data_IF_276589722457
#
_entry.id   IF_276589722457
#
_cell.length_a   1.000
_cell.length_b   1.000
_cell.length_c   1.000
_cell.angle_alpha   90.00
_cell.angle_beta   90.00
_cell.angle_gamma   90.00
#
_symmetry.space_group_name_H-M   'P 1'
#
loop_
_entity.id
_entity.type
_entity.pdbx_description
1 polymer ?
#
# COMPACT_ATOMS: atom_id res chain seq x y z
N UNK A 1 9.57 20.24 19.32
CA UNK A 1 8.37 19.26 20.00
C UNK A 1 8.35 18.63 21.58
N UNK A 2 7.44 18.95 22.06
CA UNK A 2 7.67 18.78 23.55
C UNK A 2 6.52 17.81 23.28
N UNK A 3 7.38 16.71 23.50
CA UNK A 3 6.82 15.02 23.01
C UNK A 3 6.50 14.55 24.74
N UNK A 4 5.08 14.14 24.92
CA UNK A 4 5.06 13.36 26.45
C UNK A 4 6.15 11.67 26.49
N UNK A 5 6.83 11.96 27.20
CA UNK A 5 7.52 10.51 27.44
C UNK A 5 8.08 10.37 28.80
N UNK A 6 8.10 9.33 29.22
CA UNK A 6 8.10 8.62 30.86
C UNK A 6 9.84 9.23 31.05
N UNK A 7 10.76 9.07 29.86
CA UNK A 7 12.09 9.69 29.97
C UNK A 7 12.07 11.27 30.77
N UNK A 8 11.30 11.73 30.50
CA UNK A 8 11.51 13.13 30.88
C UNK A 8 11.08 13.30 32.60
N UNK A 9 10.64 12.12 32.99
CA UNK A 9 10.05 12.28 34.54
C UNK A 9 11.03 11.01 35.28
N UNK A 10 12.44 11.36 35.46
CA UNK A 10 12.90 10.65 35.88
C UNK A 10 13.04 11.20 37.32
N UNK A 11 13.19 9.47 38.16
CA UNK A 11 13.71 10.12 39.42
C UNK A 11 14.32 10.88 40.18
N UNK A 12 14.38 11.92 41.05
CA UNK A 12 15.76 12.53 41.32
C UNK A 12 16.28 11.33 42.46
N UNK A 13 16.41 10.09 42.25
CA UNK A 13 17.27 9.12 42.89
C UNK A 13 17.89 8.36 42.17
N UNK A 14 17.65 9.23 40.43
CA UNK A 14 18.11 7.99 39.52
C UNK A 14 19.06 8.13 39.42
N UNK A 15 19.88 6.60 39.26
CA UNK A 15 21.35 6.39 39.16
C UNK A 15 21.78 6.55 37.48
N UNK A 16 23.35 6.65 37.44
CA UNK A 16 23.86 7.36 35.98
C UNK A 16 23.30 6.86 35.32
N UNK A 17 23.30 5.04 35.00
CA UNK A 17 22.50 3.98 33.92
C UNK A 17 21.27 4.84 33.54
N UNK A 18 20.46 4.95 34.91
CA UNK A 18 19.11 4.85 34.18
C UNK A 18 18.78 6.40 33.92
N UNK A 19 19.73 7.46 33.88
CA UNK A 19 19.97 9.04 33.29
C UNK A 19 20.68 8.40 31.96
N UNK A 20 21.52 7.85 31.82
CA UNK A 20 22.04 7.48 30.41
C UNK A 20 20.99 6.98 29.38
N UNK A 21 20.17 5.81 29.92
CA UNK A 21 19.29 5.43 29.48
C UNK A 21 17.85 6.56 28.92
N UNK A 22 17.57 7.29 29.95
CA UNK A 22 16.79 8.44 29.47
C UNK A 22 17.06 9.61 28.87
N UNK A 23 18.02 10.02 28.67
CA UNK A 23 18.86 10.25 27.45
C UNK A 23 18.45 9.97 26.21
N UNK A 24 19.22 8.27 25.87
CA UNK A 24 18.61 7.51 24.59
C UNK A 24 17.30 7.72 24.70
N UNK A 25 16.70 7.42 25.28
CA UNK A 25 15.16 7.61 25.24
C UNK A 25 14.63 8.46 24.44
N UNK A 26 14.77 9.59 24.80
CA UNK A 26 13.78 11.37 24.87
C UNK A 26 15.29 11.00 23.04
N UNK A 27 16.52 11.35 23.08
CA UNK A 27 17.00 11.07 21.41
C UNK A 27 16.23 10.04 20.57
N UNK A 28 16.08 9.01 20.87
CA UNK A 28 15.11 8.24 19.85
C UNK A 28 13.60 8.74 19.95
N UNK A 29 12.66 9.33 20.74
CA UNK A 29 11.77 10.05 20.92
C UNK A 29 11.64 11.00 19.94
N UNK A 30 12.83 11.86 20.07
CA UNK A 30 12.71 13.00 19.31
C UNK A 30 13.21 12.53 17.49
N UNK A 31 14.22 11.68 17.40
CA UNK A 31 14.44 11.38 15.95
C UNK A 31 13.03 10.75 15.06
N UNK A 32 12.63 10.19 15.89
CA UNK A 32 11.18 9.29 15.65
C UNK A 32 10.02 10.13 15.01
N UNK A 33 9.74 11.20 15.74
CA UNK A 33 9.12 12.23 15.52
C UNK A 33 9.53 12.93 14.38
N UNK A 34 10.72 13.43 14.45
CA UNK A 34 11.43 14.35 13.24
C UNK A 34 11.14 13.56 11.77
N UNK A 35 11.61 11.96 11.93
CA UNK A 35 11.37 11.66 11.19
C UNK A 35 9.55 11.43 10.52
N UNK A 36 8.89 10.92 11.17
CA UNK A 36 7.57 10.31 11.11
C UNK A 36 6.89 12.04 10.50
N UNK A 37 7.38 13.32 10.87
CA UNK A 37 6.84 14.81 9.99
C UNK A 37 7.81 14.74 8.83
N UNK A 38 9.16 14.40 8.51
CA UNK A 38 9.80 15.51 7.59
C UNK A 38 10.02 14.30 6.63
N UNK A 39 9.68 12.84 7.17
CA UNK A 39 10.08 11.66 6.02
C UNK A 39 8.49 10.62 5.90
N UNK A 40 8.35 10.01 4.30
CA UNK A 40 7.43 9.31 4.53
C UNK A 40 7.13 8.21 5.43
N UNK A 41 8.52 8.21 6.67
CA UNK A 41 8.53 7.15 7.83
C UNK A 41 6.95 6.66 8.31
N UNK A 42 7.17 5.53 8.42
CA UNK A 42 5.35 4.98 9.38
C UNK A 42 4.16 5.02 8.32
N UNK A 43 3.78 5.83 7.45
CA UNK A 43 3.04 5.96 6.06
C UNK A 43 2.24 4.85 5.48
N UNK A 44 3.56 3.80 5.42
CA UNK A 44 3.33 2.59 4.69
C UNK A 44 1.95 1.36 5.93
N UNK A 45 2.94 1.55 6.94
CA UNK A 45 2.20 1.11 8.16
C UNK A 45 0.61 1.65 8.08
N UNK A 46 0.52 2.57 8.41
CA UNK A 46 -0.60 3.40 8.75
C UNK A 46 -1.39 3.58 7.71
N UNK A 47 -1.26 3.58 6.26
CA UNK A 47 -2.10 3.01 5.15
C UNK A 47 -2.59 1.27 5.31
N UNK A 48 -1.41 0.68 5.54
CA UNK A 48 -1.72 -0.51 5.60
C UNK A 48 -3.20 -1.12 6.41
N UNK A 49 -2.64 -0.37 7.40
CA UNK A 49 -3.70 -0.58 8.87
C UNK A 49 -4.99 -0.51 8.80
N UNK A 50 -5.23 0.76 7.95
CA UNK A 50 -6.30 1.60 7.51
C UNK A 50 -6.70 0.90 6.24
N UNK A 51 -6.42 0.07 5.67
CA UNK A 51 -7.12 -0.26 4.27
C UNK A 51 -8.14 -1.18 4.77
N UNK A 52 -8.01 -1.87 5.80
CA UNK A 52 -8.80 -2.92 6.26
C UNK A 52 -10.47 -2.92 6.38
N UNK A 53 -10.98 -3.94 5.97
CA UNK A 53 -12.12 -3.70 5.66
C UNK A 53 -12.89 -3.72 4.14
N UNK A 54 -14.34 -2.94 4.39
CA UNK A 54 -14.78 -2.86 2.44
C UNK A 54 -15.02 -1.08 2.44
N UNK A 55 -14.50 -0.82 1.01
CA UNK A 55 -14.91 0.37 0.58
C UNK A 55 -15.43 0.28 -0.77
N UNK A 56 -15.87 1.21 -1.02
CA UNK A 56 -16.90 1.91 -2.17
C UNK A 56 -16.37 2.07 -3.18
N UNK A 57 -16.10 1.24 -4.52
CA UNK A 57 -14.84 1.61 -5.39
C UNK A 57 -15.78 2.07 -7.13
N UNK A 58 -15.12 2.98 -7.77
CA UNK A 58 -15.65 3.74 -8.78
C UNK A 58 -14.15 3.71 -9.63
N UNK A 59 -14.65 3.02 -10.88
CA UNK A 59 -13.07 3.53 -11.74
C UNK A 59 -13.46 3.47 -13.16
N UNK A 60 -13.19 4.36 -13.30
CA UNK A 60 -12.78 4.48 -14.94
C UNK A 60 -11.71 4.52 -15.83
N UNK A 61 -12.00 3.39 -16.87
CA UNK A 61 -11.26 3.19 -17.93
C UNK A 61 -11.02 3.51 -19.25
N UNK A 62 -9.86 4.66 -19.49
CA UNK A 62 -10.10 4.93 -20.93
C UNK A 62 -8.96 4.71 -21.76
N UNK A 63 -9.58 3.89 -23.05
CA UNK A 63 -8.49 3.35 -23.81
C UNK A 63 -8.08 3.71 -25.19
N UNK A 64 -7.29 3.77 -25.28
CA UNK A 64 -6.76 4.60 -26.87
C UNK A 64 -6.68 4.09 -27.98
N UNK A 65 -6.86 2.62 -27.81
CA UNK A 65 -6.86 1.45 -28.49
C UNK A 65 -8.39 1.19 -29.28
N UNK A 66 -8.53 1.28 -30.06
CA UNK A 66 -9.69 1.17 -30.64
C UNK A 66 -10.45 -0.58 -30.39
N UNK A 67 -9.82 -1.64 -30.47
CA UNK A 67 -10.24 -2.83 -29.91
C UNK A 67 -10.41 -3.06 -28.25
N UNK A 68 -10.09 -2.07 -27.61
CA UNK A 68 -10.11 -2.20 -26.45
C UNK A 68 -11.17 -1.17 -26.15
N UNK A 69 -12.72 -1.48 -24.86
CA UNK A 69 -13.59 -0.10 -24.36
C UNK A 69 -13.09 0.14 -23.64
N UNK A 70 -13.49 1.22 -23.48
CA UNK A 70 -13.23 2.08 -23.00
C UNK A 70 -14.63 1.98 -21.76
N UNK A 71 -14.66 2.65 -20.44
CA UNK A 71 -16.02 2.06 -19.59
C UNK A 71 -15.68 2.64 -18.01
N UNK A 72 -16.65 1.67 -17.60
CA UNK A 72 -16.85 2.63 -15.82
C UNK A 72 -16.90 0.97 -15.08
N UNK A 73 -16.13 0.89 -14.32
CA UNK A 73 -16.62 0.03 -12.99
C UNK A 73 -17.30 0.56 -11.58
N UNK A 74 -18.36 0.49 -11.08
CA UNK A 74 -18.80 0.59 -10.46
C UNK A 74 -19.29 -1.11 -8.96
N UNK A 75 -18.73 -0.94 -7.53
CA UNK A 75 -18.72 -1.82 -7.04
C UNK A 75 -18.41 -1.67 -5.76
N UNK A 76 -17.61 -2.70 -5.17
CA UNK A 76 -16.62 -3.00 -3.78
C UNK A 76 -15.72 -3.38 -4.07
N UNK A 77 -14.65 -2.85 -3.20
CA UNK A 77 -13.04 -3.40 -2.58
C UNK A 77 -13.11 -4.36 -1.40
N UNK A 78 -12.61 -5.20 -1.01
CA UNK A 78 -12.63 -5.31 0.12
C UNK A 78 -10.69 -6.05 0.12
N UNK A 79 -10.36 -5.88 2.03
CA UNK A 79 -9.21 -5.62 2.63
C UNK A 79 -9.79 -6.71 3.65
N UNK A 80 -9.19 -8.38 3.18
CA UNK A 80 -9.34 -9.54 4.42
C UNK A 80 -8.24 -9.56 4.93
N UNK A 81 -8.54 -9.51 6.11
CA UNK A 81 -6.76 -10.08 7.21
C UNK A 81 -6.70 -11.27 7.16
N UNK A 82 -5.92 -11.43 6.84
CA UNK A 82 -5.15 -13.07 7.01
C UNK A 82 -3.98 -13.35 7.53
N UNK A 83 -3.47 -14.81 7.96
CA UNK A 83 -2.08 -15.07 8.22
C UNK A 83 -1.23 -14.81 6.76
N UNK A 84 0.12 -14.71 7.39
CA UNK A 84 1.37 -14.49 6.25
C UNK A 84 1.58 -15.91 5.47
N UNK A 85 1.22 -15.70 3.62
CA UNK A 85 1.61 -16.92 3.26
C UNK A 85 3.02 -16.78 2.42
N UNK A 86 3.54 -17.98 2.56
CA UNK A 86 4.67 -17.92 1.99
C UNK A 86 5.25 -17.80 0.56
N UNK A 87 4.03 -17.92 -0.43
CA UNK A 87 3.70 -18.06 -2.06
C UNK A 87 4.57 -16.61 -2.26
N UNK A 88 5.02 -16.48 -3.79
CA UNK A 88 5.76 -15.36 -4.36
C UNK A 88 6.66 -15.19 -3.85
N UNK A 89 7.18 -15.47 -2.40
CA UNK A 89 8.52 -14.88 -2.00
C UNK A 89 9.83 -15.43 -2.30
N UNK A 90 10.06 -16.44 -3.03
CA UNK A 90 11.18 -17.14 -3.64
C UNK A 90 11.74 -16.72 -4.43
N UNK A 91 10.64 -15.93 -5.23
CA UNK A 91 10.77 -15.51 -6.70
C UNK A 91 11.12 -14.00 -6.81
N UNK A 92 11.25 -13.51 -5.34
CA UNK A 92 12.07 -12.02 -5.67
C UNK A 92 13.21 -11.85 -4.70
N UNK A 93 13.52 -12.76 -3.65
CA UNK A 93 14.57 -13.54 -3.65
C UNK A 93 16.02 -14.21 -4.69
N UNK A 94 16.78 -13.33 -4.87
CA UNK A 94 18.15 -13.72 -5.59
C UNK A 94 18.82 -14.44 -4.34
N UNK A 95 18.45 -14.40 -3.19
CA UNK A 95 19.20 -15.48 -1.47
C UNK A 95 19.15 -16.66 -2.37
N UNK A 96 20.92 -16.62 -2.05
CA UNK A 96 20.83 -17.87 -1.49
C UNK A 96 20.73 -19.15 -1.37
N UNK A 97 20.57 -20.49 -1.72
CA UNK A 97 19.87 -21.47 -0.67
C UNK A 97 20.65 -21.45 0.98
N UNK A 98 19.60 -21.24 1.75
CA UNK A 98 20.19 -20.96 3.11
C UNK A 98 19.94 -20.12 4.06
N UNK A 99 19.38 -19.18 3.43
CA UNK A 99 18.83 -17.96 4.82
C UNK A 99 17.29 -18.63 5.10
N UNK A 100 17.62 -19.44 6.17
CA UNK A 100 16.24 -19.70 6.61
C UNK A 100 14.90 -18.79 6.95
N UNK A 101 13.65 -19.20 6.80
CA UNK A 101 12.28 -18.18 6.37
C UNK A 101 12.23 -18.28 8.08
N UNK A 102 12.80 -18.05 9.45
CA UNK A 102 12.17 -17.84 10.35
C UNK A 102 12.60 -16.18 10.52
N UNK A 103 11.99 -15.31 9.75
CA UNK A 103 11.67 -14.04 9.63
C UNK A 103 10.22 -13.85 10.10
N UNK A 104 10.45 -14.29 11.74
CA UNK A 104 8.96 -13.92 12.55
C UNK A 104 9.16 -12.57 12.62
N UNK A 105 9.15 -11.74 11.14
CA UNK A 105 8.44 -10.43 11.53
C UNK A 105 6.94 -10.83 11.43
N UNK A 106 5.92 -9.79 11.92
CA UNK A 106 4.92 -9.60 12.32
C UNK A 106 4.65 -9.29 10.72
N UNK A 107 4.48 -9.57 10.14
CA UNK A 107 3.95 -9.48 8.02
C UNK A 107 2.58 -9.85 8.24
N UNK A 108 1.85 -8.34 8.29
CA UNK A 108 0.44 -8.94 8.22
C UNK A 108 -0.11 -8.97 6.70
N UNK A 109 -0.99 -9.63 6.32
CA UNK A 109 -1.74 -9.67 4.86
C UNK A 109 -2.91 -9.19 4.31
N UNK A 110 -3.11 -8.78 3.10
CA UNK A 110 -4.68 -8.59 3.11
C UNK A 110 -4.71 -9.20 1.79
N UNK A 111 -5.81 -10.24 1.50
CA UNK A 111 -6.78 -10.73 0.04
C UNK A 111 -7.21 -9.54 0.34
N UNK A 112 -6.99 -9.06 -1.32
CA UNK A 112 -7.69 -7.98 -1.83
C UNK A 112 -8.78 -8.45 -2.79
N UNK A 113 -10.10 -8.39 -2.77
CA UNK A 113 -11.34 -8.85 -3.78
C UNK A 113 -12.20 -7.74 -4.09
N UNK A 114 -11.96 -7.57 -5.31
CA UNK A 114 -13.04 -6.20 -5.74
C UNK A 114 -14.38 -7.03 -6.60
N UNK A 115 -15.23 -6.64 -6.74
CA UNK A 115 -16.69 -7.67 -7.00
C UNK A 115 -17.32 -6.10 -7.31
N UNK A 116 -17.77 -6.36 -8.80
CA UNK A 116 -18.74 -4.97 -9.08
C UNK A 116 -19.40 -5.42 -10.47
N UNK A 117 -19.80 -4.58 -11.48
CA UNK A 117 -19.85 -4.01 -12.49
C UNK A 117 -18.99 -3.66 -13.59
N UNK A 118 -18.98 -4.28 -14.53
CA UNK A 118 -18.12 -3.21 -15.94
C UNK A 118 -19.02 -2.99 -16.73
N UNK A 119 -19.29 -1.33 -16.96
CA UNK A 119 -20.12 -1.06 -18.23
C UNK A 119 -18.92 -0.42 -19.38
N UNK A 120 -19.06 -1.45 -20.58
CA UNK A 120 -18.24 -0.34 -21.89
C UNK A 120 -19.15 0.37 -22.02
N UNK A 121 -18.74 2.06 -23.20
CA UNK A 121 -18.89 2.64 -23.70
C UNK A 121 -19.57 1.99 -25.08
N UNK A 122 -19.56 0.88 -25.40
CA UNK A 122 -20.37 0.30 -26.65
C UNK A 122 -21.91 -0.62 -26.09
N UNK A 123 -21.86 -0.19 -25.00
CA UNK A 123 -23.12 -0.59 -24.00
C UNK A 123 -23.25 -2.22 -23.46
N UNK A 124 -21.41 -2.91 -23.47
CA UNK A 124 -21.64 -4.40 -22.88
C UNK A 124 -21.57 -4.16 -21.50
N UNK A 125 -22.06 -4.64 -21.05
CA UNK A 125 -22.10 -4.69 -19.07
C UNK A 125 -21.92 -6.01 -19.15
N UNK A 126 -20.79 -6.33 -17.70
CA UNK A 126 -20.92 -7.53 -16.97
C UNK A 126 -20.01 -7.83 -15.67
N UNK A 127 -20.44 -8.36 -15.00
CA UNK A 127 -19.74 -8.52 -13.73
C UNK A 127 -18.48 -9.08 -13.94
N UNK A 128 -17.73 -8.02 -13.09
CA UNK A 128 -16.20 -7.73 -13.21
C UNK A 128 -16.15 -7.85 -11.76
N UNK A 129 -14.41 -8.83 -11.62
CA UNK A 129 -13.85 -9.44 -10.03
C UNK A 129 -12.67 -9.77 -10.15
N UNK A 130 -11.45 -8.91 -9.43
CA UNK A 130 -10.12 -9.07 -9.01
C UNK A 130 -9.64 -9.19 -7.91
N UNK A 131 -8.63 -10.03 -7.73
CA UNK A 131 -8.02 -10.30 -6.70
C UNK A 131 -6.71 -9.77 -6.64
N UNK A 132 -6.12 -9.70 -5.30
CA UNK A 132 -4.18 -9.15 -5.40
C UNK A 132 -4.39 -9.90 -3.81
N UNK A 133 -2.64 -10.07 -3.68
CA UNK A 133 -2.34 -9.98 -2.20
C UNK A 133 -1.87 -8.85 -1.99
N UNK A 134 -1.85 -8.08 -1.01
CA UNK A 134 -1.51 -6.98 -0.71
C UNK A 134 -0.45 -7.50 1.04
N UNK A 135 0.99 -6.87 1.21
CA UNK A 135 1.35 -7.55 2.25
C UNK A 135 2.26 -6.39 2.81
N UNK A 136 2.43 -5.95 3.81
CA UNK A 136 3.30 -4.69 4.45
C UNK A 136 4.65 -5.56 4.78
N UNK A 137 5.56 -5.30 4.76
CA UNK A 137 6.79 -5.77 5.37
C UNK A 137 7.45 -4.42 6.33
N UNK A 138 7.38 -4.76 7.96
CA UNK A 138 8.14 -3.95 8.61
C UNK A 138 9.30 -3.35 8.95
N UNK A 139 10.15 -4.14 8.43
CA UNK A 139 11.56 -3.78 8.41
C UNK A 139 12.02 -3.14 7.14
N UNK A 140 11.18 -2.81 5.78
CA UNK A 140 11.72 -1.83 5.06
C UNK A 140 10.24 -0.69 4.86
N UNK A 141 9.64 -0.94 5.83
CA UNK A 141 8.34 0.12 5.80
C UNK A 141 7.70 0.58 4.38
N UNK A 142 7.27 -0.92 4.07
CA UNK A 142 6.79 -1.10 2.20
C UNK A 142 5.69 -1.83 2.35
N UNK A 143 4.79 -1.04 1.18
CA UNK A 143 3.38 -1.93 1.22
C UNK A 143 3.86 -2.97 -0.23
N UNK A 144 3.76 -3.76 -0.46
CA UNK A 144 3.68 -4.84 -1.90
C UNK A 144 2.42 -5.64 -2.02
N UNK A 145 2.47 -5.34 -3.75
CA UNK A 145 1.10 -5.84 -4.42
C UNK A 145 1.37 -6.89 -5.37
N UNK A 146 0.85 -8.04 -5.23
CA UNK A 146 1.07 -9.16 -5.61
C UNK A 146 0.11 -9.82 -6.65
N UNK A 147 0.48 -10.17 -8.02
CA UNK A 147 -0.84 -10.91 -8.31
C UNK A 147 -1.31 -12.13 -7.99
N UNK A 148 -2.71 -12.99 -7.76
CA UNK A 148 -2.68 -14.39 -7.16
C UNK A 148 -2.65 -15.07 -8.63
N UNK A 149 -2.39 -16.56 -7.97
CA UNK A 149 -2.72 -17.77 -8.81
C UNK A 149 -3.73 -17.78 -10.26
N UNK A 150 -3.75 -17.91 -10.84
CA UNK A 150 -4.72 -18.82 -11.89
C UNK A 150 -6.11 -19.89 -11.49
N UNK A 151 -5.00 -20.40 -10.62
CA UNK A 151 -5.53 -21.62 -10.33
C UNK A 151 -5.94 -21.82 -8.84
N UNK A 152 -5.48 -20.82 -7.89
CA UNK A 152 -5.57 -20.50 -6.68
C UNK A 152 -5.70 -18.89 -6.40
N UNK A 153 -6.80 -18.08 -6.82
CA UNK A 153 -7.29 -16.93 -6.44
C UNK A 153 -7.10 -16.40 -5.10
N UNK A 154 -6.46 -17.30 -4.59
CA UNK A 154 -6.36 -16.57 -2.64
C UNK A 154 -4.43 -17.29 -2.77
N UNK A 155 -4.14 -17.57 -3.75
CA UNK A 155 -2.44 -17.70 -3.41
C UNK A 155 -1.88 -16.99 -3.93
N UNK A 156 -0.83 -15.61 -3.48
CA UNK A 156 0.36 -15.07 -4.34
C UNK A 156 1.00 -15.91 -5.68
N UNK A 157 1.13 -15.30 -6.69
CA UNK A 157 1.74 -15.61 -7.65
C UNK A 157 3.23 -15.10 -7.80
N UNK A 158 3.33 -14.11 -8.58
CA UNK A 158 4.38 -13.11 -8.27
C UNK A 158 4.15 -11.67 -8.06
N UNK A 159 5.26 -10.61 -7.73
CA UNK A 159 5.03 -9.26 -7.41
C UNK A 159 4.65 -8.69 -8.90
N UNK A 160 3.74 -8.03 -8.26
CA UNK A 160 3.01 -6.88 -9.24
C UNK A 160 3.81 -5.77 -9.25
N UNK A 161 4.13 -4.47 -7.88
CA UNK A 161 5.02 -3.75 -8.01
C UNK A 161 4.67 -3.87 -5.97
N UNK A 162 5.81 -2.51 -5.48
CA UNK A 162 6.36 -1.81 -4.37
C UNK A 162 5.70 -0.89 -4.53
N UNK A 163 4.87 -0.03 -3.17
CA UNK A 163 4.66 1.29 -3.25
C UNK A 163 5.62 2.00 -2.65
N UNK A 164 6.02 3.09 -3.18
CA UNK A 164 7.41 4.13 -2.95
C UNK A 164 6.90 5.13 -2.34
N UNK A 165 6.19 5.56 -1.11
CA UNK A 165 5.73 6.73 -0.35
C UNK A 165 6.44 7.88 -0.80
N UNK A 166 6.06 9.09 -0.98
CA UNK A 166 7.02 10.49 -1.55
C UNK A 166 6.99 11.16 -0.03
N UNK A 167 7.86 12.04 -0.37
CA UNK A 167 8.22 13.14 1.38
C UNK A 167 6.89 13.97 1.24
N UNK A 168 6.15 14.60 1.85
CA UNK A 168 5.22 15.72 1.82
C UNK A 168 5.58 16.76 1.03
N UNK A 169 5.00 17.51 0.03
CA UNK A 169 5.83 18.02 -0.76
C UNK A 169 4.92 19.68 0.08
N UNK A 170 5.54 20.45 0.88
CA UNK A 170 4.76 21.65 1.54
C UNK A 170 3.88 21.41 2.40
N UNK A 171 3.07 22.73 3.20
CA UNK A 171 2.22 22.57 4.45
C UNK A 171 0.79 22.13 4.50
N UNK A 172 1.02 22.49 2.45
CA UNK A 172 -0.67 22.49 2.45
C UNK A 172 -1.14 21.08 1.38
N UNK A 173 -0.07 20.26 1.33
CA UNK A 173 -0.13 18.58 1.10
C UNK A 173 -1.82 17.94 1.34
N UNK A 174 -3.27 17.75 0.22
CA UNK A 174 -4.27 17.07 0.63
C UNK A 174 -3.57 15.50 0.37
N UNK A 175 -2.87 15.24 1.45
CA UNK A 175 -3.18 13.47 1.80
C UNK A 175 -1.36 12.93 1.31
N UNK A 176 -1.45 11.79 1.31
CA UNK A 176 -0.17 11.21 0.66
C UNK A 176 -0.02 10.53 -0.25
N UNK A 177 1.14 11.18 -0.97
CA UNK A 177 1.03 10.29 -2.53
C UNK A 177 2.01 9.59 -2.32
N UNK A 178 1.79 8.33 -3.64
CA UNK A 178 2.94 7.15 -3.71
C UNK A 178 3.28 7.02 -4.69
N UNK A 179 3.94 6.42 -5.79
CA UNK A 179 3.53 6.18 -6.87
C UNK A 179 4.53 4.53 -6.44
N UNK A 180 4.43 3.12 -7.86
CA UNK A 180 5.10 2.27 -8.41
C UNK A 180 5.38 2.29 -9.71
N UNK A 181 6.09 1.97 -10.02
CA UNK A 181 6.44 1.57 -11.68
C UNK A 181 6.74 -0.43 -11.86
N UNK A 182 6.69 -0.67 -13.14
CA UNK A 182 7.26 -1.85 -13.24
C UNK A 182 7.35 -2.16 -14.77
N UNK A 183 8.33 -2.65 -15.25
CA UNK A 183 8.04 -2.60 -17.18
C UNK A 183 7.42 -4.29 -17.05
N UNK A 184 6.88 -4.43 -17.80
CA UNK A 184 6.11 -5.63 -17.94
C UNK A 184 6.22 -6.04 -19.72
N UNK A 185 7.27 -7.07 -20.09
CA UNK A 185 7.83 -6.73 -21.25
C UNK A 185 7.85 -6.15 -21.82
N UNK A 186 7.02 -5.37 -23.10
CA UNK A 186 7.04 -4.02 -24.11
C UNK A 186 6.24 -2.94 -23.65
N UNK A 187 5.48 -3.43 -22.22
CA UNK A 187 4.36 -2.23 -21.93
C UNK A 187 4.91 -1.53 -20.70
N UNK A 188 4.96 0.05 -20.42
CA UNK A 188 5.58 0.44 -18.75
C UNK A 188 4.37 0.75 -18.07
N UNK A 189 4.34 0.09 -17.12
CA UNK A 189 2.94 0.36 -16.02
C UNK A 189 3.70 1.88 -15.04
N UNK A 190 2.74 2.79 -14.85
CA UNK A 190 3.02 3.71 -14.45
C UNK A 190 1.62 3.79 -13.31
N UNK A 191 2.10 3.54 -11.72
CA UNK A 191 0.73 3.50 -10.86
C UNK A 191 1.17 4.80 -9.70
N UNK A 192 0.16 5.48 -9.83
CA UNK A 192 0.20 6.65 -9.12
C UNK A 192 -0.89 6.50 -7.81
N UNK A 193 -0.92 6.91 -6.48
CA UNK A 193 -1.58 6.62 -5.67
C UNK A 193 -1.54 7.65 -4.75
N UNK A 194 -3.06 8.31 -4.37
CA UNK A 194 -3.28 9.55 -3.07
C UNK A 194 -4.17 9.00 -2.02
N UNK A 195 -3.36 9.04 -1.06
CA UNK A 195 -4.24 8.51 0.32
C UNK A 195 -4.73 10.01 0.87
N UNK A 196 -5.44 9.60 1.13
CA UNK A 196 -6.54 10.65 2.30
C UNK A 196 -6.76 10.53 3.86
N UNK A 197 -6.29 10.75 4.63
CA UNK A 197 -6.89 10.41 5.83
C UNK A 197 -7.29 11.77 6.55
N UNK A 198 -8.39 11.31 7.48
CA UNK A 198 -9.08 12.04 8.18
C UNK A 198 -8.74 11.22 10.21
N UNK A 199 -7.76 12.19 10.97
CA UNK A 199 -7.74 12.00 11.58
C UNK A 199 -6.18 10.57 10.95
N UNK A 200 -6.52 9.90 12.30
CA UNK A 200 -5.58 8.46 11.89
C UNK A 200 -6.01 7.40 11.24
N UNK A 201 -7.15 7.17 10.14
CA UNK A 201 -7.80 6.52 9.83
C UNK A 201 -8.30 7.18 7.74
N UNK A 202 -7.91 6.23 7.08
CA UNK A 202 -7.60 6.94 5.55
C UNK A 202 -9.58 6.93 5.39
N UNK A 203 -9.63 7.83 4.97
CA UNK A 203 -11.59 7.68 4.64
C UNK A 203 -11.49 7.78 3.37
N UNK A 204 -10.26 8.13 2.23
CA UNK A 204 -10.95 7.84 0.36
C UNK A 204 -9.16 7.73 0.46
N UNK A 205 -8.93 6.75 -0.66
CA UNK A 205 -7.64 6.84 -1.40
C UNK A 205 -8.38 6.90 -3.34
N UNK A 206 -6.73 6.48 -3.63
CA UNK A 206 -7.36 7.11 -5.02
C UNK A 206 -5.88 6.42 -5.89
N UNK A 207 -6.31 5.48 -6.82
CA UNK A 207 -5.26 4.74 -7.43
C UNK A 207 -5.11 5.38 -9.28
N UNK A 208 -3.95 5.27 -9.41
CA UNK A 208 -3.91 5.69 -11.00
C UNK A 208 -2.73 5.13 -11.80
N UNK A 209 -3.81 4.30 -12.70
CA UNK A 209 -2.42 3.15 -14.04
C UNK A 209 -2.38 3.94 -15.36
N UNK A 210 -1.25 4.55 -15.98
CA UNK A 210 -0.77 4.65 -17.30
C UNK A 210 0.20 3.50 -17.58
N UNK A 211 -0.85 3.03 -18.85
CA UNK A 211 -0.23 2.63 -19.79
C UNK A 211 0.41 2.36 -20.66
N UNK A 212 1.46 2.57 -21.48
CA UNK A 212 2.06 3.06 -22.82
C UNK A 212 2.84 2.30 -23.18
N UNK A 213 2.09 1.64 -24.70
CA UNK A 213 2.85 0.51 -25.79
C UNK A 213 1.75 0.06 -26.71
N UNK A 214 2.60 -0.60 -27.18
CA UNK A 214 1.93 -1.20 -28.90
C UNK A 214 1.50 -1.94 -28.58
N UNK A 215 0.94 -2.89 -27.76
CA UNK A 215 -0.52 -3.78 -27.16
C UNK A 215 -1.38 -3.43 -26.43
N UNK A 216 -0.68 -2.49 -25.52
CA UNK A 216 -1.69 -1.33 -24.10
C UNK A 216 -1.39 -0.65 -24.20
N UNK A 217 -2.69 0.75 -24.07
CA UNK A 217 -2.43 2.00 -24.26
C UNK A 217 -3.38 2.66 -23.78
N UNK A 218 -3.70 2.88 -22.27
CA UNK A 218 -5.06 3.18 -21.25
C UNK A 218 -4.42 3.70 -20.00
N UNK A 219 -5.38 4.48 -19.36
CA UNK A 219 -5.32 5.31 -18.84
C UNK A 219 -6.53 4.84 -17.77
N UNK A 220 -6.15 4.30 -16.13
CA UNK A 220 -7.29 3.96 -15.13
C UNK A 220 -7.47 4.47 -14.26
N UNK A 221 -8.60 5.39 -13.45
CA UNK A 221 -8.39 5.96 -12.66
C UNK A 221 -9.11 5.39 -11.55
N UNK A 222 -9.31 4.80 -10.06
CA UNK A 222 -9.93 4.14 -9.38
C UNK A 222 -10.31 4.82 -8.15
N UNK A 223 -11.43 5.60 -7.45
CA UNK A 223 -11.64 6.22 -6.48
C UNK A 223 -12.17 5.21 -5.38
N UNK A 224 -11.59 4.99 -4.25
CA UNK A 224 -11.82 4.32 -2.87
C UNK A 224 -12.74 5.06 -1.85
N UNK A 225 -13.82 4.62 -1.68
CA UNK A 225 -14.59 5.77 -0.12
C UNK A 225 -14.92 4.40 0.61
N UNK A 226 -14.56 4.98 2.29
CA UNK A 226 -15.05 4.36 3.32
C UNK A 226 -16.90 4.16 3.01
N UNK A 227 -17.60 3.07 3.22
CA UNK A 227 -18.76 2.90 3.11
C UNK A 227 -19.26 3.00 4.36
N UNK A 228 -20.18 4.44 4.02
CA UNK A 228 -20.86 4.98 5.47
C UNK A 228 -21.93 3.97 5.97
#
# INVERSE_FOLDING_TARGET
>A
MDILTPARYLSPLASPEAEAEAAASLAQTHDTAVAGLTTPRFVAKAVFRSLLGTWSLERSLTSRLPTHPSGHFSGTAQFLLRDKTADGLKCVSGSAPGEDPEDEGLATEYLYIEDGEFRADNGLVFRATRRYVWRYDEKKDCISVWFVKTDDAKRADYLFHEIEFLPPKGEDAKGWKAQAGHLCIDDFYNVNYDFTFQSVNLKEWNIGHTVNGPKKDYTIAGVYRRQT
#
